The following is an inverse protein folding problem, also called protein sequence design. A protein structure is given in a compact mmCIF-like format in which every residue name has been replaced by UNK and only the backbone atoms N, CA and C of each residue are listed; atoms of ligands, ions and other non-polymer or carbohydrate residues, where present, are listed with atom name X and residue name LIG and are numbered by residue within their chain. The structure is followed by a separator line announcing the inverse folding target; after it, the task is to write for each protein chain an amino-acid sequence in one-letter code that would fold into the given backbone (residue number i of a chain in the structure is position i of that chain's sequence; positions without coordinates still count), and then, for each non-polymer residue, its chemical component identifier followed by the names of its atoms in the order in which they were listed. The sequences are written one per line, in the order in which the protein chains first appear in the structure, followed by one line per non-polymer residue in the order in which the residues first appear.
data_IF_435804398764
#
_entry.id   IF_435804398764
#
_cell.length_a   1.000
_cell.length_b   1.000
_cell.length_c   1.000
_cell.angle_alpha   90.00
_cell.angle_beta   90.00
_cell.angle_gamma   90.00
#
_symmetry.space_group_name_H-M   'P 1'
#
loop_
_entity.id
_entity.type
_entity.pdbx_description
1 polymer ?
#
# COMPACT_ATOMS: atom_id res chain seq x y z
N UNK A 1 5.99 22.02 15.98
CA UNK A 1 7.34 21.66 16.87
C UNK A 1 7.84 20.63 15.63
N UNK A 2 9.10 20.19 15.06
CA UNK A 2 9.35 18.79 15.16
C UNK A 2 9.64 17.93 16.42
N UNK A 3 8.83 16.99 16.38
CA UNK A 3 8.87 15.93 17.14
C UNK A 3 10.55 15.02 16.30
N UNK A 4 11.30 15.00 17.46
CA UNK A 4 12.53 13.90 17.16
C UNK A 4 11.99 12.41 17.21
N UNK A 5 12.73 11.67 16.32
CA UNK A 5 12.22 9.78 16.20
C UNK A 5 12.53 9.76 17.60
N UNK A 6 11.31 8.58 17.53
CA UNK A 6 11.20 8.18 19.42
C UNK A 6 10.90 8.98 20.37
N UNK A 7 10.83 10.39 20.00
CA UNK A 7 10.15 11.39 21.35
C UNK A 7 8.97 10.87 21.82
N UNK A 8 8.09 10.53 21.48
CA UNK A 8 6.42 9.61 21.72
C UNK A 8 7.06 8.82 23.42
N UNK A 9 8.02 7.54 22.89
CA UNK A 9 8.09 6.67 23.95
C UNK A 9 8.68 7.51 25.43
N UNK A 10 8.96 8.67 25.42
CA UNK A 10 9.40 9.67 26.31
C UNK A 10 8.88 10.59 26.95
N UNK A 11 8.25 11.52 25.97
CA UNK A 11 7.72 12.64 26.43
C UNK A 11 6.37 12.34 26.63
N UNK A 12 5.83 13.37 27.68
CA UNK A 12 4.17 13.69 28.26
C UNK A 12 3.80 13.43 27.51
N UNK A 13 2.46 12.26 27.53
CA UNK A 13 1.35 12.39 26.05
C UNK A 13 0.38 13.15 26.71
N UNK A 14 -0.21 13.72 25.85
CA UNK A 14 -1.13 13.95 25.61
C UNK A 14 -2.58 13.86 25.35
N UNK A 15 -3.57 13.19 26.24
CA UNK A 15 -4.29 11.76 25.61
C UNK A 15 -5.28 12.98 24.67
N UNK A 16 -5.33 13.80 24.53
CA UNK A 16 -5.99 14.73 23.44
C UNK A 16 -5.07 14.88 21.77
N UNK A 17 -4.29 14.49 21.77
CA UNK A 17 -3.45 14.39 21.05
C UNK A 17 -3.23 12.68 20.22
N UNK A 18 -3.56 11.98 21.16
CA UNK A 18 -3.86 10.56 20.64
C UNK A 18 -4.41 10.46 19.12
N UNK A 19 -3.99 10.23 18.22
CA UNK A 19 -4.90 9.82 17.34
C UNK A 19 -5.92 8.10 17.66
N UNK A 20 -7.17 8.40 17.61
CA UNK A 20 -8.19 6.56 17.17
C UNK A 20 -8.34 6.76 16.82
N UNK A 21 -9.56 5.39 16.62
CA UNK A 21 -10.35 5.10 15.34
C UNK A 21 -10.86 5.92 15.91
N UNK A 22 -12.03 6.80 16.55
CA UNK A 22 -13.19 7.89 16.49
C UNK A 22 -12.46 9.44 16.07
N UNK A 23 -10.86 9.44 15.49
CA UNK A 23 -10.87 10.49 14.71
C UNK A 23 -10.37 10.24 13.48
N UNK A 24 -10.79 9.17 12.79
CA UNK A 24 -11.13 8.68 11.40
C UNK A 24 -12.06 9.88 10.37
N UNK A 25 -11.81 10.21 9.86
CA UNK A 25 -12.79 11.02 8.83
C UNK A 25 -13.39 10.02 8.01
N UNK A 26 -14.88 10.86 7.91
CA UNK A 26 -16.09 10.38 6.76
C UNK A 26 -15.22 8.93 5.67
N UNK A 27 -14.27 9.93 5.22
CA UNK A 27 -13.72 9.75 3.91
C UNK A 27 -12.92 7.93 4.21
N UNK A 28 -12.40 8.09 5.36
CA UNK A 28 -11.49 6.45 5.85
C UNK A 28 -12.46 5.84 6.25
N UNK A 29 -14.02 6.27 6.84
CA UNK A 29 -14.83 5.51 7.29
C UNK A 29 -15.21 4.51 6.47
N UNK A 30 -15.73 4.98 5.01
CA UNK A 30 -16.23 4.88 3.88
C UNK A 30 -15.25 3.78 3.08
N UNK A 31 -13.69 4.06 3.38
CA UNK A 31 -12.54 3.57 2.36
C UNK A 31 -12.95 1.83 3.80
N UNK A 32 -13.01 1.98 4.64
CA UNK A 32 -12.88 1.36 6.01
C UNK A 32 -13.77 0.19 5.44
N UNK A 33 -15.01 0.66 5.19
CA UNK A 33 -16.34 -0.04 4.96
C UNK A 33 -15.92 -1.09 3.64
N UNK A 34 -15.60 -0.28 2.66
CA UNK A 34 -15.33 -0.74 1.26
C UNK A 34 -14.14 -1.75 1.30
N UNK A 35 -13.04 -1.85 1.80
CA UNK A 35 -11.93 -2.62 1.97
C UNK A 35 -12.35 -4.12 2.74
N UNK A 36 -13.65 -3.87 4.07
CA UNK A 36 -14.09 -4.82 4.59
C UNK A 36 -15.05 -5.92 3.58
N UNK A 37 -16.12 -5.22 2.82
CA UNK A 37 -16.50 -5.70 1.87
C UNK A 37 -15.80 -6.49 0.82
N UNK A 38 -15.05 -5.98 0.50
CA UNK A 38 -14.05 -6.87 -0.30
C UNK A 38 -13.20 -7.53 -0.09
N UNK A 39 -12.42 -7.64 1.20
CA UNK A 39 -12.04 -8.94 2.06
C UNK A 39 -12.90 -9.73 2.37
N UNK A 40 -14.00 -9.84 2.83
CA UNK A 40 -15.17 -10.46 3.04
C UNK A 40 -15.68 -11.48 1.66
N UNK A 41 -16.21 -10.90 0.99
CA UNK A 41 -16.34 -11.41 -0.76
C UNK A 41 -15.48 -11.86 -1.25
N UNK A 42 -14.27 -11.39 -1.38
CA UNK A 42 -13.32 -12.06 -2.68
C UNK A 42 -11.91 -12.48 -1.64
N UNK A 43 -11.54 -12.06 -0.93
CA UNK A 43 -10.20 -12.91 -0.62
C UNK A 43 -10.92 -14.41 0.51
N UNK A 44 -11.08 -13.68 1.79
CA UNK A 44 -11.56 -14.81 2.60
C UNK A 44 -12.24 -15.87 1.90
N UNK A 45 -13.15 -16.13 0.80
CA UNK A 45 -13.97 -17.16 0.78
C UNK A 45 -12.88 -18.15 -0.28
N UNK A 46 -11.41 -17.19 -0.91
CA UNK A 46 -10.76 -17.82 -1.94
C UNK A 46 -9.33 -18.43 -1.45
N UNK A 47 -9.28 -18.30 0.37
CA UNK A 47 -7.91 -18.70 1.32
C UNK A 47 -7.24 -19.72 0.99
N UNK A 48 -7.94 -21.06 0.64
CA UNK A 48 -7.55 -21.98 -0.06
C UNK A 48 -6.49 -22.44 -1.50
N UNK A 49 -7.48 -21.03 -2.43
CA UNK A 49 -6.85 -20.91 -3.67
C UNK A 49 -5.39 -20.15 -3.46
N UNK A 50 -5.33 -19.81 -2.47
CA UNK A 50 -3.89 -18.38 -2.41
C UNK A 50 -2.92 -19.82 -1.87
N UNK A 51 -3.14 -20.34 -0.97
CA UNK A 51 -2.17 -21.31 -0.53
C UNK A 51 -1.81 -22.47 -1.81
N UNK A 52 -2.53 -22.57 -2.72
CA UNK A 52 -2.15 -23.06 -3.75
C UNK A 52 -1.58 -22.36 -5.03
N UNK A 53 -0.71 -21.20 -4.42
CA UNK A 53 -0.94 -20.63 -5.63
C UNK A 53 -1.11 -20.16 -6.83
N UNK A 54 -2.48 -20.21 -6.49
CA UNK A 54 -3.63 -19.59 -7.94
C UNK A 54 -3.11 -17.98 -8.50
N UNK A 55 -2.29 -18.09 -8.89
CA UNK A 55 -1.48 -16.72 -9.63
C UNK A 55 -2.20 -15.81 -10.32
N UNK A 56 -3.60 -16.38 -11.14
CA UNK A 56 -4.35 -16.28 -11.68
C UNK A 56 -5.45 -15.29 -11.12
N UNK A 57 -6.19 -15.81 -9.79
CA UNK A 57 -7.04 -14.96 -8.76
C UNK A 57 -6.15 -14.33 -8.26
N UNK A 58 -4.97 -14.26 -7.73
CA UNK A 58 -4.28 -12.89 -7.07
C UNK A 58 -4.39 -11.66 -7.99
N UNK A 59 -3.68 -11.95 -9.21
CA UNK A 59 -3.64 -10.86 -10.24
C UNK A 59 -5.52 -10.37 -10.36
N UNK A 60 -6.50 -11.12 -10.57
CA UNK A 60 -7.61 -10.53 -10.93
C UNK A 60 -7.64 -9.94 -9.74
N UNK A 61 -7.52 -10.28 -8.29
CA UNK A 61 -7.87 -9.75 -6.91
C UNK A 61 -7.27 -8.30 -6.89
N UNK A 62 -5.98 -8.32 -7.61
CA UNK A 62 -5.17 -6.84 -8.15
C UNK A 62 -6.09 -5.91 -8.90
N UNK A 63 -5.86 -6.04 -9.93
CA UNK A 63 -7.07 -5.09 -11.06
C UNK A 63 -8.29 -4.88 -10.13
N UNK A 64 -9.32 -5.47 -9.36
CA UNK A 64 -10.63 -5.02 -8.63
C UNK A 64 -10.00 -4.51 -7.47
N UNK A 65 -9.12 -4.64 -6.64
CA UNK A 65 -8.24 -3.86 -5.76
C UNK A 65 -8.12 -2.31 -6.37
N UNK A 66 -7.74 -2.07 -7.93
CA UNK A 66 -7.25 -1.20 -8.45
C UNK A 66 -8.96 -0.29 -8.94
N UNK A 67 -9.46 -1.26 -9.27
CA UNK A 67 -11.17 -0.13 -9.83
C UNK A 67 -11.29 -0.09 -8.67
N UNK A 68 -11.53 -0.79 -6.98
CA UNK A 68 -11.77 -0.45 -6.35
C UNK A 68 -10.91 1.21 -5.76
N UNK A 69 -10.02 2.05 -5.85
CA UNK A 69 -9.02 2.66 -6.01
C UNK A 69 -8.06 2.42 -4.56
N UNK A 70 -8.28 1.15 -3.98
CA UNK A 70 -6.85 0.72 -2.86
C UNK A 70 -5.72 1.09 -3.46
N UNK A 71 -5.38 1.09 -4.98
CA UNK A 71 -3.90 0.41 -5.05
C UNK A 71 -3.78 2.41 -5.41
N UNK A 72 -4.35 3.02 -5.32
CA UNK A 72 -4.24 4.59 -5.69
C UNK A 72 -4.41 5.37 -4.84
N UNK A 73 -4.33 4.99 -3.33
CA UNK A 73 -4.51 5.98 -2.02
C UNK A 73 -3.87 6.86 -2.12
N UNK A 74 -2.37 6.92 -1.93
CA UNK A 74 -1.50 7.51 -1.22
C UNK A 74 -0.69 8.53 -3.21
N UNK A 75 -1.26 7.48 -4.00
CA UNK A 75 -0.92 8.68 -5.50
C UNK A 75 -1.73 10.13 -5.21
N UNK A 76 -0.96 11.34 -6.23
CA UNK A 76 -1.78 11.95 -5.82
C UNK A 76 -2.66 12.15 -6.79
N UNK A 77 -3.81 12.73 -7.32
CA UNK A 77 -4.86 13.60 -8.00
C UNK A 77 -4.73 13.36 -9.77
N UNK A 78 -3.44 14.23 -9.43
CA UNK A 78 -2.81 14.81 -11.06
C UNK A 78 -2.24 13.57 -11.59
N UNK A 79 -1.97 12.48 -11.04
CA UNK A 79 -1.29 10.96 -11.77
C UNK A 79 -2.58 10.29 -11.29
N UNK A 80 -3.71 10.42 -11.48
CA UNK A 80 -4.56 9.20 -11.49
C UNK A 80 -4.87 8.65 -9.44
N UNK A 81 -4.45 8.94 -8.58
CA UNK A 81 -5.00 8.87 -7.81
C UNK A 81 -6.00 9.14 -6.54
N UNK A 82 -5.76 8.98 -5.23
CA UNK A 82 -6.97 9.55 -4.64
C UNK A 82 -6.16 10.49 -3.67
N UNK A 83 -5.02 11.07 -3.31
CA UNK A 83 -4.25 11.29 -3.05
C UNK A 83 -4.49 11.98 -1.39
N UNK A 84 -5.02 10.48 -1.01
CA UNK A 84 -5.21 10.70 0.50
C UNK A 84 -4.10 10.06 0.99
N UNK A 85 -4.04 10.28 2.46
CA UNK A 85 -2.64 10.37 3.61
C UNK A 85 -2.35 8.91 4.06
N UNK A 86 -1.00 8.56 4.29
CA UNK A 86 -0.81 7.38 4.87
C UNK A 86 -1.53 6.59 5.85
N UNK A 87 -2.35 7.56 6.83
CA UNK A 87 -3.19 6.59 7.22
C UNK A 87 -4.56 6.08 7.02
N UNK A 88 -5.11 6.55 5.67
CA UNK A 88 -5.73 5.75 4.85
C UNK A 88 -5.08 4.67 4.16
N UNK A 89 -3.64 4.92 4.10
CA UNK A 89 -3.16 3.70 3.43
C UNK A 89 -3.15 3.04 4.05
N UNK A 90 -2.74 2.55 5.37
CA UNK A 90 -2.29 1.89 6.38
C UNK A 90 -3.86 1.24 7.02
N UNK A 91 -4.79 2.01 7.40
CA UNK A 91 -6.01 1.60 7.17
C UNK A 91 -6.29 0.09 6.38
N UNK A 92 -6.38 0.53 5.00
CA UNK A 92 -6.86 -0.39 3.60
C UNK A 92 -5.58 -1.91 3.81
N UNK A 93 -4.41 -1.45 4.24
CA UNK A 93 -3.56 -2.29 4.55
C UNK A 93 -3.83 -3.56 5.30
N UNK A 94 -3.97 -2.98 6.70
CA UNK A 94 -4.27 -3.59 7.80
C UNK A 94 -5.41 -4.69 7.54
N UNK A 95 -6.64 -4.11 6.84
CA UNK A 95 -7.78 -5.28 6.93
C UNK A 95 -7.44 -6.14 5.20
N UNK A 96 -6.35 -5.62 4.81
CA UNK A 96 -5.75 -6.97 3.63
C UNK A 96 -5.06 -7.75 3.88
N UNK A 97 -4.12 -7.33 5.17
CA UNK A 97 -3.37 -8.18 5.39
C UNK A 97 -3.80 -9.33 6.51
N UNK A 98 -5.04 -8.98 7.76
CA UNK A 98 -5.95 -9.82 8.46
C UNK A 98 -6.11 -11.17 7.52
N UNK A 99 -6.30 -10.79 6.21
CA UNK A 99 -7.19 -11.72 5.75
C UNK A 99 -6.14 -12.37 5.03
N UNK A 100 -5.46 -12.46 4.34
CA UNK A 100 -4.15 -13.23 3.82
C UNK A 100 -2.79 -13.07 3.42
N UNK A 101 -2.09 -13.40 3.86
CA UNK A 101 -0.54 -13.45 4.13
C UNK A 101 -0.02 -13.18 2.09
N UNK A 102 -0.81 -13.78 1.20
CA UNK A 102 -0.77 -13.90 -0.19
C UNK A 102 -1.01 -12.83 -0.74
N UNK A 103 -2.46 -12.57 -0.52
CA UNK A 103 -2.68 -11.12 -1.00
C UNK A 103 -2.39 -9.45 -0.23
N UNK A 104 -1.85 -9.51 1.08
CA UNK A 104 -0.97 -8.90 1.04
C UNK A 104 0.36 -8.29 1.04
N UNK A 105 0.64 -9.19 0.76
CA UNK A 105 2.06 -9.19 -0.10
C UNK A 105 2.59 -8.37 -1.55
N UNK A 106 1.09 -9.11 -1.86
CA UNK A 106 1.36 -8.78 -3.44
C UNK A 106 0.83 -7.20 -3.30
N UNK A 107 -0.23 -7.08 -2.76
CA UNK A 107 -0.77 -5.52 -2.14
C UNK A 107 0.24 -4.35 -1.59
N UNK A 108 1.17 -4.67 -0.26
CA UNK A 108 2.16 -3.74 0.36
C UNK A 108 3.38 -4.06 -0.77
N UNK A 109 3.70 -5.01 -1.50
CA UNK A 109 4.87 -4.47 -2.67
C UNK A 109 4.37 -4.24 -3.28
N UNK A 110 2.99 -4.05 -4.58
CA UNK A 110 2.83 -3.11 -4.91
C UNK A 110 2.77 -1.17 -4.85
N UNK A 111 1.92 -1.22 -3.38
CA UNK A 111 1.67 0.39 -3.26
C UNK A 111 2.43 0.74 -2.44
N UNK A 112 3.31 -0.32 -1.86
CA UNK A 112 4.31 0.73 -1.19
C UNK A 112 6.00 0.58 -2.02
N UNK A 113 6.57 -0.65 -1.93
CA UNK A 113 7.87 -0.15 -2.14
C UNK A 113 7.85 -0.44 -4.33
N UNK A 114 6.83 -0.83 -4.65
CA UNK A 114 6.65 -0.42 -6.06
C UNK A 114 6.55 0.77 -6.67
N UNK A 115 5.10 1.43 -5.62
CA UNK A 115 4.61 2.90 -6.19
C UNK A 115 5.72 4.07 -5.61
N UNK A 116 5.64 4.20 -4.58
CA UNK A 116 6.14 5.00 -3.65
C UNK A 116 7.63 5.54 -4.11
N UNK A 117 8.64 4.59 -4.44
CA UNK A 117 9.78 4.90 -5.22
C UNK A 117 9.90 5.97 -6.56
N UNK A 118 8.47 5.48 -7.22
CA UNK A 118 8.49 6.33 -8.21
C UNK A 118 8.03 7.99 -7.79
N UNK A 119 7.16 7.52 -7.07
CA UNK A 119 6.16 8.93 -6.48
C UNK A 119 7.17 9.95 -6.02
N UNK A 120 8.08 9.56 -4.61
CA UNK A 120 9.51 10.17 -3.98
C UNK A 120 10.13 10.67 -4.97
N UNK A 121 10.83 10.16 -5.94
CA UNK A 121 11.77 9.91 -6.36
C UNK A 121 11.62 10.05 -7.86
N UNK A 122 10.85 9.77 -8.54
CA UNK A 122 10.75 9.98 -9.84
C UNK A 122 10.86 11.01 -10.65
N UNK A 123 11.18 10.96 -12.08
CA UNK A 123 11.26 12.66 -12.75
C UNK A 123 9.54 12.82 -12.60
N UNK A 124 9.42 13.96 -13.30
CA UNK A 124 7.87 14.50 -13.92
C UNK A 124 7.52 13.43 -14.75
N UNK A 125 8.44 13.18 -16.20
CA UNK A 125 8.27 12.14 -17.28
C UNK A 125 8.02 10.48 -16.90
N UNK A 126 8.38 10.44 -15.93
CA UNK A 126 7.90 9.04 -14.87
C UNK A 126 6.70 9.05 -14.23
N UNK A 127 6.77 9.94 -13.65
CA UNK A 127 5.29 10.07 -12.51
C UNK A 127 4.32 9.64 -13.55
N UNK A 128 4.76 10.61 -14.39
CA UNK A 128 3.10 10.70 -15.72
C UNK A 128 2.98 9.45 -16.74
N UNK A 129 4.28 8.75 -16.74
CA UNK A 129 3.99 7.39 -17.54
C UNK A 129 3.81 6.35 -16.62
N UNK A 130 4.17 5.96 -15.15
CA UNK A 130 3.55 4.83 -14.64
C UNK A 130 2.65 4.95 -13.84
N UNK A 131 2.65 6.10 -12.96
CA UNK A 131 1.60 6.34 -11.74
C UNK A 131 0.04 6.07 -12.44
N UNK A 132 -0.34 6.76 -13.14
CA UNK A 132 -1.76 6.63 -13.15
C UNK A 132 -2.37 4.97 -13.68
N UNK A 133 -1.03 4.00 -14.43
CA UNK A 133 -1.33 2.42 -14.69
C UNK A 133 -1.28 1.56 -13.87
N UNK A 134 -0.31 2.28 -12.59
CA UNK A 134 -0.18 1.64 -11.24
C UNK A 134 -1.37 1.95 -9.79
N UNK A 135 -1.47 2.79 -10.21
CA UNK A 135 -3.02 3.22 -9.67
C UNK A 135 -4.11 2.55 -9.70
N UNK A 136 -4.22 2.51 -11.33
CA UNK A 136 -5.54 1.75 -11.65
C UNK A 136 -5.71 0.24 -11.40
N UNK A 137 -3.95 -0.03 -11.69
CA UNK A 137 -4.17 -2.05 -11.22
C UNK A 137 -3.81 -2.42 -13.01
N UNK A 138 -3.65 -1.48 -14.08
CA UNK A 138 -3.20 -1.87 -15.34
C UNK A 138 -2.45 -2.66 -15.54
N UNK A 139 -0.73 -2.02 -14.83
CA UNK A 139 0.03 -2.69 -14.45
C UNK A 139 0.63 -2.60 -12.79
N UNK A 140 1.52 -3.72 -12.56
CA UNK A 140 1.94 -4.22 -11.35
C UNK A 140 3.67 -3.89 -11.34
N UNK A 141 3.69 -2.90 -9.88
CA UNK A 141 5.56 -3.04 -9.44
C UNK A 141 5.72 -4.21 -8.98
N UNK A 142 7.18 -4.25 -8.53
CA UNK A 142 8.00 -4.87 -7.95
C UNK A 142 8.86 -4.63 -7.59
N UNK A 143 9.87 -4.88 -6.90
CA UNK A 143 11.32 -4.29 -6.20
C UNK A 143 12.49 -4.98 -6.53
N UNK A 144 13.30 -4.78 -7.00
CA UNK A 144 14.55 -5.79 -7.02
C UNK A 144 15.49 -5.13 -6.57
N UNK A 145 15.88 -5.93 -5.54
CA UNK A 145 17.05 -5.00 -4.80
C UNK A 145 17.96 -5.94 -4.58
N UNK A 146 17.81 -7.24 -4.54
CA UNK A 146 18.81 -8.35 -4.56
C UNK A 146 19.59 -8.58 -5.09
N UNK A 147 21.27 -8.42 -5.63
CA UNK A 147 22.05 -8.80 -6.46
C UNK A 147 22.72 -9.88 -5.85
N UNK A 148 23.96 -10.28 -6.74
CA UNK A 148 24.19 -11.80 -6.18
C UNK A 148 25.64 -10.79 -5.69
N UNK A 149 26.12 -9.77 -5.18
CA UNK A 149 26.85 -9.53 -4.14
C UNK A 149 26.24 -8.67 -2.83
N UNK A 150 25.16 -8.58 -2.95
CA UNK A 150 24.48 -7.91 -1.79
C UNK A 150 23.29 -7.95 -1.64
N UNK A 151 23.13 -8.76 -0.86
CA UNK A 151 21.77 -9.75 -0.01
C UNK A 151 21.32 -8.53 1.19
N UNK A 152 21.71 -9.47 2.75
CA UNK A 152 21.32 -9.17 3.16
C UNK A 152 21.86 -7.20 3.95
N UNK A 153 22.97 -7.27 3.69
CA UNK A 153 23.96 -5.84 3.10
C UNK A 153 23.11 -4.92 1.94
N UNK A 154 21.90 -5.00 1.92
CA UNK A 154 21.59 -4.12 1.23
C UNK A 154 21.98 -2.86 0.47
N UNK A 155 22.96 -2.14 1.14
CA UNK A 155 23.60 -1.14 0.78
C UNK A 155 24.86 -0.96 -0.24
N UNK A 156 25.44 -2.76 -0.56
CA UNK A 156 26.31 -3.11 -1.37
C UNK A 156 25.96 -3.01 -2.66
N UNK A 157 24.86 -2.49 -3.06
CA UNK A 157 24.26 -2.94 -4.29
C UNK A 157 24.69 -1.88 -5.36
N UNK A 158 25.70 -2.58 -6.69
CA UNK A 158 26.18 -1.95 -7.32
C UNK A 158 25.28 -1.55 -8.64
N UNK A 159 24.17 -1.42 -8.87
CA UNK A 159 23.14 -0.92 -10.10
C UNK A 159 23.04 0.06 -9.70
N UNK A 160 23.37 0.85 -10.39
CA UNK A 160 23.05 2.55 -10.61
C UNK A 160 21.86 2.94 -11.61
#
# INVERSE_FOLDING_TARGET
EEINGGAFLISKTDPNQVFTPEDFSEEQIMMKESVVEFVDREVWPNKVRFEKKDYALTESLMKKAGELGFLSIPVPENYGGMGMGFVSTMLVCDYISGASGSISTAFGAHTGIGILPILLYGTETQKQEYLPKLASGEWFASYCLTEPGAGSDANSGKTK
#
